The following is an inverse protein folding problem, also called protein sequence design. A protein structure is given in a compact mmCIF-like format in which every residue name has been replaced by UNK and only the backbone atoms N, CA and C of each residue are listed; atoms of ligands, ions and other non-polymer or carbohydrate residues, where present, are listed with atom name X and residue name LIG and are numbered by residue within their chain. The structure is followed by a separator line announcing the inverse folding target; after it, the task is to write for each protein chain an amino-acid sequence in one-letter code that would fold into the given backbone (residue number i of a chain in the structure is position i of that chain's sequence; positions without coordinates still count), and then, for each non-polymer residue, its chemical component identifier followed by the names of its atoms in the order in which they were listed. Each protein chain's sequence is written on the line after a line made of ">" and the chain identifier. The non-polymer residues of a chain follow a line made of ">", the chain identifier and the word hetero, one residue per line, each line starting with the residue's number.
data_IF_749711542477
#
_entry.id   IF_749711542477
#
_cell.length_a   1.000
_cell.length_b   1.000
_cell.length_c   1.000
_cell.angle_alpha   90.00
_cell.angle_beta   90.00
_cell.angle_gamma   90.00
#
_symmetry.space_group_name_H-M   'P 1'
#
loop_
_entity.id
_entity.type
_entity.pdbx_description
1 polymer ?
#
# COMPACT_ATOMS: atom_id res chain seq x y z
N UNK A 1 18.80 3.09 21.51
CA UNK A 1 19.14 1.96 22.10
C UNK A 1 18.26 0.98 20.93
N UNK A 2 18.59 0.55 19.76
CA UNK A 2 17.63 -0.30 18.91
C UNK A 2 17.32 -1.95 19.34
N UNK A 3 16.15 -2.18 19.84
CA UNK A 3 15.75 -3.10 20.24
C UNK A 3 15.80 -4.39 19.70
N UNK A 4 16.35 -5.13 20.57
CA UNK A 4 16.90 -6.62 20.15
C UNK A 4 15.43 -7.58 19.65
N UNK A 5 14.14 -6.78 19.90
CA UNK A 5 13.08 -8.14 19.44
C UNK A 5 12.52 -8.66 18.42
N UNK A 6 13.14 -8.30 16.91
CA UNK A 6 13.02 -8.64 15.54
C UNK A 6 12.87 -9.77 15.52
N UNK A 7 13.65 -10.76 16.09
CA UNK A 7 13.80 -12.70 16.22
C UNK A 7 12.31 -12.87 16.59
N UNK A 8 11.76 -12.37 17.07
CA UNK A 8 10.41 -13.13 18.44
C UNK A 8 9.29 -12.85 17.67
N UNK A 9 8.90 -11.76 16.35
CA UNK A 9 7.46 -11.41 15.67
C UNK A 9 7.67 -12.16 14.90
N UNK A 10 6.99 -13.06 14.84
CA UNK A 10 6.32 -13.41 13.22
C UNK A 10 4.97 -13.11 12.87
N UNK A 11 4.94 -12.45 12.14
CA UNK A 11 3.70 -11.41 10.91
C UNK A 11 2.56 -12.70 10.59
N UNK A 12 3.53 -13.75 10.28
CA UNK A 12 3.17 -13.98 9.33
C UNK A 12 1.38 -15.03 9.51
N UNK A 13 1.24 -15.11 10.07
CA UNK A 13 -0.22 -15.72 10.86
C UNK A 13 -1.10 -15.32 11.66
N UNK A 14 -0.47 -13.99 11.85
CA UNK A 14 -1.27 -13.40 12.77
C UNK A 14 -2.87 -12.22 12.06
N UNK A 15 -3.65 -12.15 13.07
CA UNK A 15 -4.73 -11.30 12.51
C UNK A 15 -4.43 -10.09 11.85
N UNK A 16 -5.16 -9.47 11.13
CA UNK A 16 -4.79 -7.68 10.89
C UNK A 16 -4.58 -7.17 11.89
N UNK A 17 -5.71 -7.07 12.60
CA UNK A 17 -5.97 -6.21 13.98
C UNK A 17 -4.95 -6.43 14.98
N UNK A 18 -4.52 -7.52 15.20
CA UNK A 18 -3.16 -7.66 16.11
C UNK A 18 -2.07 -7.01 15.87
N UNK A 19 -1.96 -7.36 14.84
CA UNK A 19 -0.55 -6.51 13.36
C UNK A 19 -0.50 -5.24 13.36
N UNK A 20 -1.91 -4.60 13.34
CA UNK A 20 -2.21 -2.90 13.45
C UNK A 20 -1.46 -2.45 14.79
N UNK A 21 -2.25 -3.49 15.73
CA UNK A 21 -1.94 -2.95 17.47
C UNK A 21 -0.37 -2.92 17.43
N UNK A 22 0.47 -3.77 17.12
CA UNK A 22 2.47 -3.71 16.92
C UNK A 22 2.68 -2.75 15.59
N UNK A 23 2.00 -2.62 14.83
CA UNK A 23 2.57 -1.22 14.34
C UNK A 23 1.78 0.02 14.85
N UNK A 24 0.46 0.33 15.20
CA UNK A 24 0.52 1.19 16.55
C UNK A 24 1.41 1.67 17.74
N UNK A 25 1.84 0.58 18.09
CA UNK A 25 2.88 0.60 19.11
C UNK A 25 4.50 0.66 18.55
N UNK A 26 4.41 1.29 17.47
CA UNK A 26 5.69 1.18 16.76
C UNK A 26 6.92 -0.23 17.06
N UNK A 27 6.14 -0.92 17.22
CA UNK A 27 6.95 -2.52 17.79
C UNK A 27 7.09 -2.98 16.29
N UNK A 28 6.48 -2.67 15.19
CA UNK A 28 7.01 -2.86 13.63
C UNK A 28 6.93 -2.13 12.98
N UNK A 29 8.09 -1.21 12.47
CA UNK A 29 8.13 -0.28 11.25
C UNK A 29 9.00 -1.24 10.14
N UNK A 30 9.08 -2.59 9.94
CA UNK A 30 9.11 -3.25 9.15
C UNK A 30 8.42 -3.62 7.59
N UNK A 31 9.10 -4.43 6.14
CA UNK A 31 7.75 -3.89 5.60
C UNK A 31 6.88 -5.95 5.71
N UNK A 32 5.66 -5.12 5.39
CA UNK A 32 4.25 -5.91 5.46
C UNK A 32 4.33 -6.96 4.86
N UNK A 33 5.59 -7.40 3.75
CA UNK A 33 5.32 -8.57 2.53
C UNK A 33 4.78 -9.53 3.23
N UNK A 34 5.33 -10.57 4.20
CA UNK A 34 4.58 -11.69 4.77
C UNK A 34 3.71 -11.51 6.06
N UNK A 35 3.21 -9.76 6.49
CA UNK A 35 2.09 -10.43 7.39
C UNK A 35 1.26 -10.60 7.12
N UNK A 36 0.23 -11.53 7.82
CA UNK A 36 -1.54 -11.58 8.02
C UNK A 36 -1.59 -12.57 7.09
N UNK A 37 -1.06 -13.68 6.63
CA UNK A 37 -1.40 -14.43 5.52
C UNK A 37 -2.70 -14.90 5.63
N UNK A 38 -3.00 -14.80 3.55
CA UNK A 38 -4.59 -14.91 3.27
C UNK A 38 -5.27 -13.83 3.34
N UNK A 39 -4.83 -12.84 4.12
CA UNK A 39 -5.50 -11.59 3.83
C UNK A 39 -4.94 -10.36 3.13
N UNK A 40 -5.86 -9.11 2.22
CA UNK A 40 -5.63 -8.32 1.69
C UNK A 40 -5.05 -7.33 2.17
N UNK A 41 -3.41 -6.99 1.36
CA UNK A 41 -2.81 -6.18 1.52
C UNK A 41 -3.09 -4.85 0.05
N UNK A 42 -3.43 -3.57 1.02
CA UNK A 42 -3.73 -2.39 -0.20
C UNK A 42 -2.42 -1.81 -0.13
N UNK A 43 -2.22 -0.37 -1.14
CA UNK A 43 -1.24 0.36 -1.53
C UNK A 43 -2.11 1.60 -0.77
N UNK A 44 -1.56 2.57 -0.28
CA UNK A 44 -2.34 3.92 0.32
C UNK A 44 -1.94 5.41 -0.50
N UNK A 45 -2.97 6.01 -0.88
CA UNK A 45 -2.22 7.44 -1.37
C UNK A 45 -3.49 8.44 -0.56
N UNK A 46 -3.20 9.30 -0.13
CA UNK A 46 -3.92 10.51 0.85
C UNK A 46 -3.26 11.42 0.56
N UNK A 47 -4.45 12.65 -0.43
CA UNK A 47 -4.36 13.66 -1.53
C UNK A 47 -5.16 14.44 -0.85
N UNK A 48 -4.81 16.13 -0.95
CA UNK A 48 -5.69 17.11 -0.53
C UNK A 48 -7.20 16.37 -1.71
N UNK A 49 -8.46 17.72 -0.85
CA UNK A 49 -9.66 17.10 -1.56
C UNK A 49 -9.79 17.84 -3.08
N UNK A 50 -9.26 19.04 -3.16
CA UNK A 50 -8.81 19.43 -4.46
C UNK A 50 -8.35 18.89 -5.56
N UNK A 51 -7.24 18.23 -5.37
CA UNK A 51 -6.74 16.81 -6.29
C UNK A 51 -7.37 15.59 -6.35
N UNK A 52 -8.39 15.24 -5.04
CA UNK A 52 -9.38 13.78 -5.36
C UNK A 52 -9.74 13.20 -6.22
N UNK A 53 -10.61 14.70 -7.02
CA UNK A 53 -11.10 14.26 -8.45
C UNK A 53 -10.74 13.99 -9.19
N UNK A 54 -9.35 14.69 -9.93
CA UNK A 54 -8.39 14.11 -10.82
C UNK A 54 -7.34 12.96 -10.12
N UNK A 55 -7.28 12.45 -9.14
CA UNK A 55 -6.79 11.51 -8.86
C UNK A 55 -7.30 10.36 -9.11
N UNK A 56 -8.84 10.29 -8.56
CA UNK A 56 -9.86 9.16 -8.73
C UNK A 56 -10.32 9.14 -10.01
N UNK A 57 -9.75 10.00 -11.08
CA UNK A 57 -9.91 10.05 -12.44
C UNK A 57 -8.96 9.07 -13.44
N UNK A 58 -7.63 9.92 -12.73
CA UNK A 58 -6.77 9.40 -12.87
C UNK A 58 -6.69 7.61 -12.87
N UNK A 59 -7.15 6.88 -11.36
CA UNK A 59 -7.54 5.49 -11.17
C UNK A 59 -8.47 5.12 -12.37
N UNK A 60 -9.62 5.66 -12.15
CA UNK A 60 -10.52 4.78 -13.36
C UNK A 60 -10.58 4.79 -14.75
N UNK A 61 -9.12 5.89 -14.97
CA UNK A 61 -8.63 5.89 -16.63
C UNK A 61 -7.35 4.40 -16.70
N UNK A 62 -7.01 3.97 -15.38
CA UNK A 62 -6.17 3.56 -15.35
C UNK A 62 -5.94 2.13 -14.25
N UNK A 63 -7.32 1.15 -14.42
CA UNK A 63 -7.71 0.62 -13.50
C UNK A 63 -6.87 -0.62 -13.10
N UNK A 64 -6.00 -0.88 -13.94
CA UNK A 64 -4.96 -2.17 -13.88
C UNK A 64 -4.00 -1.91 -13.01
N UNK A 65 -2.82 -0.22 -13.08
CA UNK A 65 -2.19 0.16 -12.01
C UNK A 65 -2.91 0.46 -10.71
N UNK A 66 -3.78 1.42 -10.98
CA UNK A 66 -4.48 1.91 -10.46
C UNK A 66 -5.49 1.52 -9.57
N UNK A 67 -6.26 0.24 -8.86
CA UNK A 67 -7.15 -0.52 -8.92
C UNK A 67 -8.03 0.39 -7.45
N UNK A 68 -8.62 0.82 -7.50
CA UNK A 68 -9.50 1.54 -6.25
C UNK A 68 -10.56 0.40 -5.58
N UNK A 69 -9.76 -0.09 -4.10
CA UNK A 69 -10.76 -1.07 -3.53
C UNK A 69 -11.77 0.07 -2.66
N UNK A 70 -11.45 0.94 -1.75
CA UNK A 70 -12.04 1.86 -1.24
C UNK A 70 -11.56 3.31 -1.32
N UNK A 71 -12.61 4.64 -0.71
CA UNK A 71 -11.83 5.90 -0.96
C UNK A 71 -12.93 6.66 0.55
N UNK A 72 -11.94 7.23 1.20
CA UNK A 72 -12.58 7.83 2.44
C UNK A 72 -13.33 9.17 2.26
N UNK A 73 -14.67 9.53 2.75
CA UNK A 73 -14.35 10.96 2.38
C UNK A 73 -14.04 12.07 3.53
N UNK A 74 -13.51 13.32 3.00
CA UNK A 74 -12.50 13.67 3.51
C UNK A 74 -12.32 13.98 4.99
N UNK A 75 -11.26 14.06 5.38
CA UNK A 75 -10.71 14.04 6.90
C UNK A 75 -11.23 12.33 7.93
N UNK A 76 -12.02 11.79 6.90
CA UNK A 76 -11.98 10.49 7.39
C UNK A 76 -10.92 9.62 7.54
N UNK A 77 -10.49 8.95 8.58
CA UNK A 77 -9.14 8.01 9.13
C UNK A 77 -9.70 6.82 9.17
N UNK A 78 -10.74 6.16 8.81
CA UNK A 78 -11.20 4.77 9.45
C UNK A 78 -12.14 4.37 8.12
N UNK A 79 -11.04 2.99 7.49
CA UNK A 79 -12.35 2.53 6.31
C UNK A 79 -13.47 2.00 7.10
N UNK A 80 -14.30 2.12 5.85
CA UNK A 80 -16.22 1.78 6.35
C UNK A 80 -16.04 0.05 6.02
N UNK A 81 -15.04 -0.77 4.91
CA UNK A 81 -15.43 -1.76 4.37
C UNK A 81 -14.10 -2.66 4.73
N UNK A 82 -12.81 -1.75 4.10
CA UNK A 82 -11.65 -2.36 4.20
C UNK A 82 -10.98 -2.76 6.14
N UNK A 83 -11.05 -1.96 6.50
CA UNK A 83 -10.74 -2.07 8.06
C UNK A 83 -11.38 -1.33 9.21
N UNK A 84 -12.53 -1.73 9.86
CA UNK A 84 -13.38 -0.40 10.28
C UNK A 84 -12.72 -0.02 11.71
N UNK A 85 -12.12 -0.70 12.19
CA UNK A 85 -11.01 -0.75 13.11
C UNK A 85 -9.95 0.29 13.24
N UNK A 86 -9.63 0.14 11.81
CA UNK A 86 -8.51 0.34 11.08
C UNK A 86 -7.95 2.40 12.04
N UNK A 87 -7.18 2.81 12.07
CA UNK A 87 -7.43 4.09 12.04
C UNK A 87 -5.72 4.50 11.21
N UNK A 88 -6.03 5.34 9.69
CA UNK A 88 -5.42 5.18 8.46
C UNK A 88 -3.85 5.73 8.85
N UNK A 89 -4.08 6.77 9.86
CA UNK A 89 -2.97 7.65 10.70
C UNK A 89 -1.26 6.94 11.21
N UNK A 90 -2.34 5.74 12.10
CA UNK A 90 -1.25 5.16 12.78
C UNK A 90 -1.07 3.46 12.37
N UNK A 91 -2.16 2.98 11.51
CA UNK A 91 -2.22 1.31 11.32
C UNK A 91 -0.81 1.04 9.99
N UNK A 92 -0.32 1.86 9.78
CA UNK A 92 0.90 1.33 8.56
C UNK A 92 2.39 1.64 9.02
N UNK A 93 3.24 0.80 9.10
CA UNK A 93 4.71 0.81 9.82
C UNK A 93 5.19 1.88 9.27
N UNK A 94 5.05 2.67 7.93
CA UNK A 94 6.19 3.74 7.32
C UNK A 94 5.13 4.58 6.59
N UNK A 95 5.03 5.43 6.54
CA UNK A 95 4.64 6.83 5.41
C UNK A 95 5.87 6.87 4.70
N UNK A 96 5.44 8.14 3.48
CA UNK A 96 6.22 9.24 2.80
C UNK A 96 5.25 10.03 3.07
N UNK A 97 5.88 11.69 3.57
CA UNK A 97 5.71 12.94 3.11
C UNK A 97 5.64 13.55 1.93
N UNK A 98 4.95 13.96 1.35
CA UNK A 98 5.75 14.73 -0.38
C UNK A 98 5.08 16.04 -0.56
N UNK A 99 5.92 17.38 -0.67
CA UNK A 99 5.33 18.40 -0.97
C UNK A 99 6.37 18.86 -2.44
N UNK A 100 5.21 19.66 -2.78
CA UNK A 100 6.04 20.03 -4.57
C UNK A 100 6.78 19.12 -4.94
N UNK A 101 6.10 17.30 -5.00
CA UNK A 101 6.67 16.64 -5.32
C UNK A 101 7.88 15.77 -5.32
N UNK A 102 8.42 16.01 -3.91
CA UNK A 102 9.80 16.19 -2.96
C UNK A 102 9.05 15.08 -2.08
N UNK A 103 10.03 14.14 -1.84
CA UNK A 103 9.60 13.71 -0.52
C UNK A 103 10.31 14.07 0.66
N UNK A 104 9.97 14.69 1.65
CA UNK A 104 10.30 15.45 2.79
C UNK A 104 10.39 14.94 4.39
N UNK A 105 9.62 14.17 4.38
CA UNK A 105 10.01 12.62 5.62
C UNK A 105 9.28 11.20 5.67
N UNK A 106 9.53 10.50 6.72
CA UNK A 106 9.12 9.05 6.25
C UNK A 106 9.03 8.73 7.58
N UNK A 107 7.62 9.30 8.44
CA UNK A 107 7.55 9.10 9.70
C UNK A 107 6.57 7.50 9.59
N UNK A 108 6.44 7.13 11.15
CA UNK A 108 5.75 5.56 12.08
C UNK A 108 4.38 6.36 11.67
N UNK A 109 4.06 7.23 11.70
CA UNK A 109 2.52 7.74 11.29
C UNK A 109 2.66 9.12 11.40
N UNK A 110 1.21 9.89 10.96
CA UNK A 110 1.17 10.57 10.11
C UNK A 110 0.02 11.70 10.98
N UNK A 111 0.08 11.39 12.60
CA UNK A 111 -0.88 12.39 13.42
C UNK A 111 -0.63 14.29 13.03
N UNK A 112 0.80 14.30 13.09
CA UNK A 112 1.68 16.05 12.87
C UNK A 112 1.22 16.47 11.57
N UNK A 113 0.72 15.47 10.12
CA UNK A 113 0.49 16.19 8.71
C UNK A 113 -0.87 15.53 8.69
N UNK A 114 -1.73 15.20 9.34
CA UNK A 114 -3.28 15.07 9.16
C UNK A 114 -3.67 16.34 8.87
N UNK A 115 -4.91 16.32 7.94
CA UNK A 115 -5.54 17.76 7.74
C UNK A 115 -7.03 17.18 7.35
N UNK A 116 -8.34 18.02 7.56
CA UNK A 116 -9.42 17.53 7.74
C UNK A 116 -9.81 17.45 6.06
N UNK A 117 -9.44 18.30 5.19
CA UNK A 117 -9.21 17.80 3.77
C UNK A 117 -9.04 16.85 3.21
N UNK A 118 -7.76 15.73 3.47
CA UNK A 118 -7.07 14.61 2.86
C UNK A 118 -8.41 14.06 2.87
N UNK A 119 -8.48 13.40 1.19
CA UNK A 119 -8.98 12.11 1.30
C UNK A 119 -7.94 11.08 1.33
N UNK A 120 -8.36 9.49 1.03
CA UNK A 120 -7.82 8.47 1.32
C UNK A 120 -8.41 7.57 0.49
N UNK A 121 -6.95 6.90 -0.55
CA UNK A 121 -7.44 6.01 -1.58
C UNK A 121 -6.42 4.87 -1.22
N UNK A 122 -7.29 3.71 -0.70
CA UNK A 122 -6.84 2.58 -0.89
C UNK A 122 -6.81 1.66 -2.07
N UNK A 123 -5.01 1.56 -2.26
CA UNK A 123 -5.36 0.73 -3.79
C UNK A 123 -4.76 -0.96 -3.21
N UNK A 124 -5.48 -1.40 -5.12
CA UNK A 124 -5.30 -2.90 -4.64
C UNK A 124 -3.75 -3.15 -4.62
N UNK A 125 -3.23 -4.33 -4.47
CA UNK A 125 -1.81 -4.56 -4.29
C UNK A 125 -1.71 -6.09 -5.07
N UNK A 126 -0.78 -6.34 -5.56
CA UNK A 126 -0.60 -7.53 -6.26
C UNK A 126 -0.14 -8.66 -5.76
N UNK A 127 -0.40 -8.88 -3.96
CA UNK A 127 0.42 -9.71 -3.19
C UNK A 127 -0.82 -10.54 -3.66
N UNK A 128 -2.20 -10.72 -3.33
CA UNK A 128 -2.93 -11.42 -3.50
C UNK A 128 -2.11 -12.81 -4.73
N UNK A 129 -2.18 -12.32 -5.60
CA UNK A 129 -1.67 -13.42 -6.40
C UNK A 129 0.23 -13.94 -5.98
N UNK A 130 0.71 -12.85 -5.20
CA UNK A 130 1.96 -13.41 -4.29
C UNK A 130 1.30 -15.06 -3.21
N UNK A 131 0.12 -14.72 -2.40
CA UNK A 131 -0.46 -15.98 -1.74
C UNK A 131 -0.65 -17.03 -2.93
N UNK A 132 -2.26 -16.92 -4.13
CA UNK A 132 -2.09 -17.94 -5.66
C UNK A 132 -0.79 -18.93 -5.63
N UNK A 133 0.20 -17.91 -5.90
CA UNK A 133 2.00 -18.69 -6.28
C UNK A 133 2.14 -19.81 -5.46
N UNK A 134 2.35 -19.42 -3.84
CA UNK A 134 2.26 -20.11 -2.74
C UNK A 134 1.32 -20.99 -2.74
N UNK A 135 0.45 -21.04 -2.36
CA UNK A 135 -0.78 -22.05 -2.77
C UNK A 135 -0.58 -23.24 -3.85
N UNK A 136 0.14 -22.34 -5.32
CA UNK A 136 0.56 -23.43 -5.90
C UNK A 136 1.58 -23.85 -6.02
N UNK A 137 2.60 -23.66 -5.13
CA UNK A 137 3.71 -24.43 -5.23
C UNK A 137 4.83 -23.74 -6.22
N UNK A 138 4.58 -22.95 -7.17
CA UNK A 138 5.22 -22.25 -7.90
C UNK A 138 6.26 -21.99 -7.82
N UNK A 139 7.32 -21.75 -8.36
CA UNK A 139 8.75 -21.07 -7.96
C UNK A 139 8.58 -19.83 -8.91
N UNK A 140 8.85 -18.72 -7.84
CA UNK A 140 9.27 -17.52 -7.85
C UNK A 140 10.42 -16.40 -7.33
N UNK A 141 11.02 -15.27 -8.59
CA UNK A 141 11.99 -14.75 -7.60
C UNK A 141 11.70 -13.18 -8.05
N UNK A 142 11.06 -12.40 -7.00
CA UNK A 142 11.09 -11.25 -6.97
C UNK A 142 12.25 -10.03 -7.05
N UNK A 143 12.15 -8.97 -7.90
CA UNK A 143 13.96 -8.13 -7.88
C UNK A 143 13.07 -7.08 -7.76
N UNK A 144 11.99 -6.42 -7.84
CA UNK A 144 10.95 -5.09 -7.29
C UNK A 144 10.63 -4.21 -7.49
N UNK A 145 10.25 -2.92 -7.75
CA UNK A 145 9.23 -2.47 -8.50
C UNK A 145 10.47 -1.67 -9.43
N UNK A 146 9.46 -0.79 -10.38
CA UNK A 146 10.63 -0.31 -11.99
C UNK A 146 9.51 0.49 -12.60
N UNK A 147 10.14 2.37 -12.85
CA UNK A 147 9.24 3.00 -13.56
C UNK A 147 9.83 2.93 -14.95
N UNK A 148 8.67 2.11 -15.76
CA UNK A 148 8.70 2.29 -16.86
C UNK A 148 8.46 3.39 -18.10
N UNK A 149 8.90 3.43 -19.58
CA UNK A 149 8.42 4.58 -20.59
C UNK A 149 7.02 4.31 -20.80
N UNK A 150 5.98 3.67 -21.05
CA UNK A 150 4.76 3.37 -21.02
C UNK A 150 4.08 4.36 -20.60
N UNK A 151 3.47 5.45 -20.75
CA UNK A 151 2.53 6.17 -20.11
C UNK A 151 1.27 5.85 -19.37
N UNK A 152 1.44 6.03 -18.46
CA UNK A 152 -0.60 6.21 -17.92
C UNK A 152 -1.43 6.97 -18.65
N UNK A 153 -2.66 6.87 -18.88
CA UNK A 153 -3.92 8.08 -19.29
C UNK A 153 -3.73 8.92 -18.51
N UNK A 154 -3.68 10.35 -18.92
CA UNK A 154 -3.23 11.51 -17.66
C UNK A 154 -4.78 11.67 -17.42
N UNK A 155 -4.73 12.51 -15.72
CA UNK A 155 -6.06 13.12 -15.87
C UNK A 155 -6.19 14.31 -14.67
N UNK A 156 -6.15 15.48 -15.17
CA UNK A 156 -5.59 16.65 -14.40
C UNK A 156 -4.75 16.79 -14.25
N UNK A 157 -4.20 17.49 -13.06
CA UNK A 157 -2.97 17.32 -12.90
C UNK A 157 -2.08 15.76 -12.74
N UNK A 158 -2.57 14.49 -12.54
CA UNK A 158 -2.15 13.03 -12.95
C UNK A 158 -1.29 13.01 -13.46
N UNK A 159 0.03 12.71 -14.14
CA UNK A 159 0.97 12.03 -15.36
C UNK A 159 1.60 11.73 -14.70
N UNK A 160 1.77 10.24 -15.23
CA UNK A 160 3.12 9.61 -15.26
C UNK A 160 3.21 7.96 -16.11
N UNK A 161 4.36 7.82 -16.14
CA UNK A 161 4.83 6.44 -16.34
C UNK A 161 3.95 5.20 -15.20
N UNK A 162 3.66 3.94 -16.26
CA UNK A 162 3.94 2.89 -15.42
C UNK A 162 4.53 2.35 -14.36
N UNK A 163 4.46 2.11 -13.18
CA UNK A 163 5.46 1.35 -12.62
C UNK A 163 4.97 -0.49 -12.49
N UNK A 164 5.81 -1.09 -12.41
CA UNK A 164 5.16 -2.80 -12.93
C UNK A 164 6.38 -3.27 -11.45
N UNK A 165 6.13 -4.53 -10.80
CA UNK A 165 6.87 -5.22 -10.40
C UNK A 165 7.53 -6.34 -10.94
N UNK A 166 8.17 -6.87 -10.86
CA UNK A 166 9.11 -7.44 -12.29
C UNK A 166 9.24 -8.99 -10.97
N UNK A 167 9.22 -9.86 -11.53
CA UNK A 167 9.07 -11.35 -11.09
C UNK A 167 10.05 -12.07 -12.35
N UNK A 168 10.76 -13.00 -11.94
CA UNK A 168 10.87 -14.44 -12.93
C UNK A 168 10.61 -15.73 -12.07
N UNK A 169 10.10 -16.29 -13.42
CA UNK A 169 9.58 -17.96 -12.96
C UNK A 169 10.48 -18.76 -14.01
N UNK A 170 10.54 -20.33 -13.46
CA UNK A 170 11.75 -21.43 -13.68
C UNK A 170 11.35 -21.22 -15.42
N UNK A 171 10.14 -20.83 -16.12
CA UNK A 171 9.83 -21.60 -16.96
C UNK A 171 8.41 -20.61 -17.65
N UNK A 172 8.27 -20.51 -18.54
CA UNK A 172 6.74 -19.81 -19.42
C UNK A 172 5.63 -20.79 -19.02
N UNK A 173 5.17 -22.13 -18.46
CA UNK A 173 3.92 -22.47 -18.22
C UNK A 173 3.50 -21.92 -16.68
N UNK A 174 5.03 -21.64 -15.86
CA UNK A 174 5.05 -21.26 -14.65
C UNK A 174 4.13 -19.58 -14.78
N UNK A 175 4.69 -18.50 -15.60
CA UNK A 175 4.54 -17.49 -15.99
C UNK A 175 2.93 -17.58 -16.12
N UNK A 176 2.42 -18.02 -16.71
CA UNK A 176 0.70 -17.69 -17.52
C UNK A 176 -0.04 -17.85 -15.98
#
# INVERSE_FOLDING_TARGET
>A
MKNNNKDKINPLHMKPKEFRILVQNEEWADITMEACQGYAQTNLAIVPKEYAYDFLLFCTRNPRPCPVLEVLDPGETCPKILAPEADVRTALPKYRIFKNGKMIDEPNNILNYWREDLVTFFLGCSRSFLWALRAANVPWTRYGAYKTEIPCNPAGIFKGPLCVSVRSFKNSFDAT
#
